data_IF_765051438181
#
_entry.id   IF_765051438181
#
_cell.length_a   1.000
_cell.length_b   1.000
_cell.length_c   1.000
_cell.angle_alpha   90.00
_cell.angle_beta   90.00
_cell.angle_gamma   90.00
#
_symmetry.space_group_name_H-M   'P 1'
#
loop_
_entity.id
_entity.type
_entity.pdbx_description
1 polymer ?
#
# COMPACT_ATOMS: atom_id res chain seq x y z
N UNK A 1 4.61 -20.06 2.67
CA UNK A 1 4.18 -18.54 1.57
C UNK A 1 4.84 -17.68 2.70
N UNK A 2 5.49 -16.79 2.42
CA UNK A 2 6.10 -15.50 2.95
C UNK A 2 4.94 -14.53 3.07
N UNK A 3 4.25 -13.56 4.03
CA UNK A 3 3.18 -12.66 3.90
C UNK A 3 4.38 -11.58 4.10
N UNK A 4 4.85 -10.28 2.78
CA UNK A 4 5.61 -9.35 2.99
C UNK A 4 5.09 -8.06 4.37
N UNK A 5 5.45 -8.13 5.20
CA UNK A 5 4.94 -7.07 6.16
C UNK A 5 5.51 -5.84 6.07
N UNK A 6 4.68 -4.54 5.58
CA UNK A 6 5.34 -3.28 5.45
C UNK A 6 4.55 -2.47 6.28
N UNK A 7 5.27 -1.48 6.98
CA UNK A 7 4.34 -0.91 7.89
C UNK A 7 5.01 0.36 7.27
N UNK A 8 3.94 1.23 6.59
CA UNK A 8 4.19 2.70 6.03
C UNK A 8 4.73 3.75 7.64
N UNK A 9 5.48 4.31 8.10
CA UNK A 9 5.71 5.42 8.83
C UNK A 9 4.99 6.71 8.42
N UNK A 10 4.80 7.73 8.99
CA UNK A 10 4.30 8.74 9.02
C UNK A 10 5.04 9.60 8.05
N UNK A 11 5.12 9.47 6.39
CA UNK A 11 5.41 10.07 5.70
C UNK A 11 4.78 11.48 5.41
N UNK A 12 3.44 11.67 6.42
CA UNK A 12 2.97 13.07 5.77
C UNK A 12 2.42 12.73 4.18
N UNK A 13 2.30 14.13 3.55
CA UNK A 13 2.06 14.04 2.29
C UNK A 13 3.25 13.05 0.93
N UNK A 14 4.45 12.89 1.68
CA UNK A 14 5.61 12.81 0.56
C UNK A 14 5.50 11.72 -0.22
N UNK A 15 5.14 11.56 -1.41
CA UNK A 15 4.86 10.78 -1.98
C UNK A 15 6.53 9.93 -2.42
N UNK A 16 6.99 10.58 -2.74
CA UNK A 16 8.67 9.79 -3.06
C UNK A 16 9.12 9.20 -2.25
N UNK A 17 9.12 9.59 -0.63
CA UNK A 17 9.33 8.57 0.81
C UNK A 17 8.85 7.33 0.74
N UNK A 18 7.61 7.00 0.19
CA UNK A 18 7.06 6.06 -0.01
C UNK A 18 7.37 4.85 -1.18
N UNK A 19 8.27 5.37 -1.90
CA UNK A 19 8.16 4.74 -3.46
C UNK A 19 9.55 4.60 -2.74
N UNK A 20 10.58 4.93 -2.45
CA UNK A 20 11.67 4.99 -2.27
C UNK A 20 11.98 3.67 -0.65
N UNK A 21 10.85 3.39 0.15
CA UNK A 21 10.69 2.57 1.20
C UNK A 21 10.15 0.91 0.86
N UNK A 22 9.03 1.64 -0.68
CA UNK A 22 9.21 0.28 -0.99
C UNK A 22 10.10 -0.31 -2.19
N UNK A 23 11.05 0.81 -2.64
CA UNK A 23 12.70 0.59 -3.13
C UNK A 23 13.51 -0.29 -2.68
N UNK A 24 13.49 -0.21 -1.40
CA UNK A 24 14.55 -1.04 -0.39
C UNK A 24 13.94 -2.55 -0.19
N UNK A 25 12.69 -2.52 -0.58
CA UNK A 25 12.26 -4.23 -0.78
C UNK A 25 12.92 -4.98 -1.75
N UNK A 26 12.91 -6.21 -1.47
CA UNK A 26 12.78 -7.18 -2.50
C UNK A 26 11.55 -7.47 -3.44
N UNK A 27 11.80 -7.81 -4.70
CA UNK A 27 10.92 -8.27 -5.67
C UNK A 27 10.05 -9.15 -4.85
N UNK A 28 8.62 -9.03 -4.65
CA UNK A 28 7.60 -10.27 -4.19
C UNK A 28 6.97 -10.72 -5.27
N UNK A 29 7.38 -11.06 -6.37
CA UNK A 29 6.26 -11.40 -7.40
C UNK A 29 5.84 -12.91 -7.19
N UNK A 30 4.77 -12.32 -7.04
CA UNK A 30 2.93 -13.53 -6.80
C UNK A 30 2.81 -13.32 -5.48
N UNK A 31 4.07 -12.96 -4.14
CA UNK A 31 3.77 -12.57 -3.22
C UNK A 31 2.67 -11.81 -2.49
N UNK A 32 1.84 -11.80 -1.10
CA UNK A 32 0.85 -11.37 -0.74
C UNK A 32 1.70 -10.26 -0.05
N UNK A 33 0.97 -9.00 -0.03
CA UNK A 33 1.96 -7.93 0.76
C UNK A 33 0.75 -7.57 1.96
N UNK A 34 1.61 -7.06 3.23
CA UNK A 34 0.40 -6.42 4.19
C UNK A 34 1.06 -5.28 4.29
N UNK A 35 0.39 -4.40 3.99
CA UNK A 35 0.87 -2.90 4.33
C UNK A 35 -0.08 -2.48 5.69
N UNK A 36 0.66 -2.12 6.45
CA UNK A 36 0.18 -1.08 7.87
C UNK A 36 0.11 0.58 7.46
N UNK A 37 -0.99 1.00 7.58
CA UNK A 37 -1.26 2.47 6.97
C UNK A 37 -1.24 2.98 8.68
N UNK A 38 -0.47 4.11 9.34
CA UNK A 38 -0.75 5.08 10.34
C UNK A 38 -2.26 5.44 10.06
N UNK A 39 -3.21 4.98 11.31
CA UNK A 39 -4.49 5.72 11.14
C UNK A 39 -4.38 7.35 10.75
N UNK A 40 -3.57 8.13 11.63
CA UNK A 40 -3.30 9.63 11.72
C UNK A 40 -3.19 9.43 10.36
N UNK A 41 -2.32 9.01 9.72
CA UNK A 41 -1.93 9.52 8.38
C UNK A 41 -2.67 10.12 6.54
N UNK A 42 -3.06 11.56 6.70
CA UNK A 42 -3.60 11.87 5.53
C UNK A 42 -2.93 11.49 4.80
N UNK A 43 -2.97 10.42 3.40
CA UNK A 43 -2.00 10.51 2.55
C UNK A 43 -2.87 10.79 1.39
N UNK A 44 -2.41 11.75 0.84
CA UNK A 44 -2.65 12.46 -0.85
C UNK A 44 -2.78 11.25 -2.08
N UNK A 45 -3.82 11.60 -2.78
CA UNK A 45 -4.10 10.48 -3.97
C UNK A 45 -3.06 10.22 -4.70
N UNK A 46 -1.81 11.35 -4.65
CA UNK A 46 -0.28 10.49 -5.57
C UNK A 46 0.45 9.53 -4.69
N UNK A 47 0.39 9.91 -3.32
CA UNK A 47 1.03 8.89 -2.41
C UNK A 47 0.20 7.23 -2.47
N UNK A 48 -1.18 7.24 -2.66
CA UNK A 48 -1.33 6.20 -2.79
C UNK A 48 -1.29 5.60 -4.16
N UNK A 49 -1.19 6.58 -5.14
CA UNK A 49 -0.97 6.09 -6.93
C UNK A 49 0.41 6.08 -7.23
N UNK A 50 1.69 6.44 -5.79
CA UNK A 50 2.85 5.62 -5.74
C UNK A 50 2.83 4.52 -5.66
N UNK A 51 2.67 4.56 -4.35
CA UNK A 51 2.38 2.92 -3.68
C UNK A 51 1.73 1.50 -4.61
N UNK A 52 0.82 2.27 -5.41
CA UNK A 52 0.14 1.02 -5.81
C UNK A 52 1.07 0.89 -7.08
N UNK A 53 1.48 2.01 -7.99
CA UNK A 53 2.59 2.16 -9.23
C UNK A 53 3.95 0.74 -8.45
N UNK A 54 4.29 0.84 -7.16
CA UNK A 54 5.25 0.46 -6.47
C UNK A 54 4.88 -1.10 -6.41
N UNK A 55 3.96 -1.48 -5.69
CA UNK A 55 3.37 -2.82 -5.69
C UNK A 55 3.45 -3.45 -6.84
N UNK A 56 3.05 -2.65 -7.94
CA UNK A 56 2.88 -3.54 -9.51
C UNK A 56 4.58 -3.95 -9.91
N UNK A 57 5.31 -2.97 -10.11
CA UNK A 57 6.44 -2.99 -10.61
C UNK A 57 7.35 -3.85 -9.60
N UNK A 58 6.69 -4.38 -8.25
CA UNK A 58 7.20 -5.79 -8.40
C UNK A 58 6.49 -7.46 -8.32
N UNK A 59 6.00 -6.97 -9.11
CA UNK A 59 4.90 -8.26 -9.57
C UNK A 59 3.83 -8.64 -8.22
N UNK A 60 3.56 -7.68 -7.20
CA UNK A 60 2.73 -8.49 -6.59
C UNK A 60 1.50 -8.29 -7.05
N UNK A 61 0.84 -9.17 -7.18
CA UNK A 61 -0.76 -9.42 -7.33
C UNK A 61 -1.94 -9.39 -6.06
N UNK A 62 -1.74 -9.07 -5.14
CA UNK A 62 -2.52 -9.26 -3.72
C UNK A 62 -1.58 -8.57 -2.70
N UNK A 63 -2.31 -7.70 -2.30
CA UNK A 63 -2.39 -6.42 -0.99
C UNK A 63 -3.17 -6.01 -0.31
N UNK A 64 -3.01 -6.44 0.95
CA UNK A 64 -4.01 -6.32 2.12
C UNK A 64 -3.08 -4.75 3.07
N UNK A 65 -4.15 -4.01 3.23
CA UNK A 65 -3.97 -2.47 3.80
C UNK A 65 -4.85 -2.99 4.78
N UNK A 66 -3.99 -2.55 6.05
CA UNK A 66 -4.79 -2.02 7.04
C UNK A 66 -4.65 -0.76 7.91
N UNK A 67 -5.33 0.30 8.70
CA UNK A 67 -5.32 1.22 9.66
C UNK A 67 -5.65 2.39 8.74
N UNK A 68 -6.33 2.31 7.13
CA UNK A 68 -6.41 3.34 6.46
C UNK A 68 -8.27 3.65 6.51
N UNK A 69 -7.84 5.04 6.75
CA UNK A 69 -8.99 5.51 6.33
C UNK A 69 -10.29 5.14 5.52
N UNK A 70 -11.57 5.90 5.50
CA UNK A 70 -12.17 4.85 4.37
C UNK A 70 -11.97 6.03 2.83
N UNK A 71 -11.96 7.08 3.05
CA UNK A 71 -11.48 8.17 2.15
C UNK A 71 -10.12 7.31 1.31
N UNK A 72 -9.04 7.13 2.22
CA UNK A 72 -8.40 6.22 1.69
C UNK A 72 -8.12 4.57 0.96
N UNK A 73 -8.99 3.53 2.05
CA UNK A 73 -8.97 2.96 0.85
C UNK A 73 -9.95 2.99 0.17
N UNK A 74 -11.12 4.01 -0.40
CA UNK A 74 -11.84 4.31 -1.48
C UNK A 74 -10.66 4.83 -2.82
N UNK A 75 -9.06 5.16 -2.56
CA UNK A 75 -8.32 6.00 -3.19
C UNK A 75 -7.43 4.97 -3.93
N UNK A 76 -7.49 3.54 -2.89
CA UNK A 76 -6.33 2.68 -2.97
C UNK A 76 -7.09 1.55 -3.49
N UNK A 77 -8.18 1.33 -3.17
CA UNK A 77 -8.95 -0.04 -4.51
C UNK A 77 -9.13 0.99 -5.69
N UNK A 78 -9.39 1.98 -5.74
CA UNK A 78 -9.69 2.61 -7.71
C UNK A 78 -7.91 2.82 -7.89
N UNK A 79 -6.91 3.17 -7.36
CA UNK A 79 -5.43 2.69 -7.85
C UNK A 79 -4.78 1.96 -8.12
N UNK A 80 -5.60 0.83 -7.23
CA UNK A 80 -5.16 -0.97 -7.64
C UNK A 80 -6.38 -1.76 -8.32
N UNK A 81 -7.65 -1.07 -8.63
CA UNK A 81 -8.32 -1.64 -9.38
C UNK A 81 -8.15 -1.82 -10.86
N UNK A 82 -7.16 -0.57 -11.16
CA UNK A 82 -6.58 -0.17 -12.53
C UNK A 82 -5.42 -1.09 -12.55
N UNK A 83 -5.13 -1.66 -12.04
CA UNK A 83 -3.51 -2.76 -12.21
C UNK A 83 -4.05 -4.17 -11.82
N UNK A 84 -3.03 -5.19 -12.09
CA UNK A 84 -3.59 -6.46 -12.24
C UNK A 84 -2.75 -6.75 -10.45
N UNK A 85 -3.35 -6.27 -9.91
CA UNK A 85 -3.23 -6.39 -7.85
C UNK A 85 -4.45 -6.37 -7.54
N UNK A 86 -5.00 -7.29 -6.98
CA UNK A 86 -6.19 -7.27 -6.02
C UNK A 86 -5.69 -6.89 -4.62
N UNK A 87 -6.51 -6.07 -4.39
CA UNK A 87 -6.65 -5.10 -2.67
C UNK A 87 -7.58 -5.42 -1.94
N UNK A 88 -7.29 -5.57 -0.18
CA UNK A 88 -8.33 -5.49 0.83
C UNK A 88 -8.02 -5.10 1.69
N UNK A 89 -8.83 -3.70 1.57
CA UNK A 89 -8.27 -2.74 2.67
C UNK A 89 -9.31 -2.98 3.73
N UNK A 90 -8.87 -2.86 5.19
CA UNK A 90 -9.13 -2.77 6.71
C UNK A 90 -9.32 -1.79 7.63
N UNK A 91 -10.46 -0.67 7.57
CA UNK A 91 -10.63 0.64 7.86
C UNK A 91 -9.91 0.58 9.62
N UNK A 92 -9.68 -0.54 9.98
CA UNK A 92 -8.97 -0.46 11.72
C UNK A 92 -7.87 -0.94 11.27
N UNK A 93 -6.80 -0.15 12.55
CA UNK A 93 -5.50 -0.50 12.71
C UNK A 93 -5.72 -1.88 13.90
N UNK A 94 -6.68 -2.61 14.50
CA UNK A 94 -6.70 -3.07 15.49
C UNK A 94 -6.61 -4.81 14.88
N UNK A 95 -5.53 -5.29 14.28
CA UNK A 95 -4.93 -6.42 13.54
C UNK A 95 -3.76 -6.74 13.60
#
# INVERSE_FOLDING_TARGET
>A
MAVHRIELPDFGFDAQAARDLFAEHPAMNGEPVRLIIPAMALYGSTFVHGIAESLEARGVTQVTIYGASVTDADRFDRALARRHVTARVFRDSQV
#
